data_IF_970238133921
#
_entry.id   IF_970238133921
#
_cell.length_a   1.000
_cell.length_b   1.000
_cell.length_c   1.000
_cell.angle_alpha   90.00
_cell.angle_beta   90.00
_cell.angle_gamma   90.00
#
_symmetry.space_group_name_H-M   'P 1'
#
loop_
_entity.id
_entity.type
_entity.pdbx_description
1 polymer ?
#
# COMPACT_ATOMS: atom_id res chain seq x y z
N UNK A 1 -10.89 10.41 -7.34
CA UNK A 1 -11.13 11.49 -8.65
C UNK A 1 -9.44 12.54 -8.45
N UNK A 2 -8.99 13.02 -9.28
CA UNK A 2 -8.16 13.65 -9.11
C UNK A 2 -8.07 14.84 -7.83
N UNK A 3 -8.86 15.18 -7.35
CA UNK A 3 -9.49 15.68 -5.62
C UNK A 3 -9.24 14.74 -4.48
N UNK A 4 -9.43 13.70 -4.70
CA UNK A 4 -9.34 12.41 -3.25
C UNK A 4 -7.78 12.42 -3.30
N UNK A 5 -7.12 12.21 -4.92
CA UNK A 5 -5.73 11.93 -4.64
C UNK A 5 -5.21 13.22 -4.31
N UNK A 6 -4.91 14.34 -4.20
CA UNK A 6 -5.05 15.16 -3.48
C UNK A 6 -4.47 15.44 -2.37
N UNK A 7 -5.62 15.10 -1.54
CA UNK A 7 -5.95 15.10 -0.34
C UNK A 7 -5.54 13.59 0.60
N UNK A 8 -5.62 12.80 -0.10
CA UNK A 8 -5.00 11.57 0.79
C UNK A 8 -4.13 11.41 1.64
N UNK A 9 -2.92 12.06 1.61
CA UNK A 9 -2.00 11.64 2.64
C UNK A 9 -2.22 13.02 3.66
N UNK A 10 -2.88 14.39 3.52
CA UNK A 10 -3.25 14.76 4.44
C UNK A 10 -4.32 14.31 5.28
N UNK A 11 -5.63 13.87 5.31
CA UNK A 11 -6.38 12.83 5.48
C UNK A 11 -6.33 11.86 6.35
N UNK A 12 -5.11 11.08 6.04
CA UNK A 12 -5.14 9.47 6.50
C UNK A 12 -3.55 9.22 6.08
N UNK A 13 -2.93 9.85 6.05
CA UNK A 13 -1.54 9.43 5.57
C UNK A 13 -0.84 8.69 4.42
N UNK A 14 -2.41 8.42 3.35
CA UNK A 14 -2.02 7.93 2.19
C UNK A 14 -1.73 8.30 1.18
N UNK A 15 -0.62 7.46 0.37
CA UNK A 15 -0.14 8.23 -1.01
C UNK A 15 -1.03 7.79 -2.31
N UNK A 16 -0.83 8.90 -3.24
CA UNK A 16 -1.78 9.43 -4.09
C UNK A 16 -1.16 8.24 -5.26
N UNK A 17 -1.87 6.91 -5.75
CA UNK A 17 -1.55 5.96 -6.77
C UNK A 17 -1.30 6.56 -8.21
N UNK A 18 -2.20 8.21 -8.52
CA UNK A 18 -2.01 9.07 -9.59
C UNK A 18 -0.77 9.72 -9.82
N UNK A 19 0.03 8.98 -11.22
CA UNK A 19 1.45 9.66 -11.37
C UNK A 19 1.05 11.63 -12.05
N UNK A 20 0.11 11.68 -11.81
CA UNK A 20 -0.47 13.05 -11.90
C UNK A 20 -0.69 14.40 -10.98
N UNK A 21 -0.47 13.28 -9.98
CA UNK A 21 -0.80 14.29 -8.64
C UNK A 21 0.23 14.11 -7.69
N UNK A 22 0.60 15.39 -7.48
CA UNK A 22 2.21 15.13 -6.57
C UNK A 22 1.76 16.66 -4.86
N UNK A 23 0.70 16.14 -3.83
CA UNK A 23 0.13 16.78 -3.05
C UNK A 23 1.58 17.74 -2.28
N UNK A 24 1.27 18.79 -1.60
CA UNK A 24 2.50 19.51 -1.15
C UNK A 24 2.26 19.60 0.51
N UNK A 25 1.15 18.86 1.21
CA UNK A 25 0.91 18.86 2.62
C UNK A 25 2.20 18.20 3.25
N UNK A 26 2.69 18.54 4.55
CA UNK A 26 3.74 17.83 5.23
C UNK A 26 3.82 16.11 5.48
N UNK A 27 2.10 15.64 5.62
CA UNK A 27 2.29 14.15 5.81
C UNK A 27 3.13 13.54 4.13
N UNK A 28 2.75 14.17 3.09
CA UNK A 28 3.22 13.91 2.02
C UNK A 28 4.43 13.98 1.59
N UNK A 29 5.19 15.34 2.42
CA UNK A 29 6.94 15.26 2.64
C UNK A 29 7.16 14.18 3.28
N UNK A 30 6.80 13.77 4.46
CA UNK A 30 7.29 13.12 5.35
C UNK A 30 7.45 12.00 5.10
N UNK A 31 6.36 10.85 4.67
CA UNK A 31 6.18 9.64 3.65
C UNK A 31 7.11 9.57 2.82
N UNK A 32 7.34 10.50 2.11
CA UNK A 32 8.58 10.92 0.45
C UNK A 32 9.60 10.24 1.26
N UNK A 33 10.36 10.84 2.12
CA UNK A 33 11.12 11.07 2.74
C UNK A 33 11.77 9.96 3.57
N UNK A 34 10.31 9.52 3.90
CA UNK A 34 11.24 8.51 4.59
C UNK A 34 11.24 6.91 3.83
N UNK A 35 10.57 6.98 2.60
CA UNK A 35 10.58 5.68 1.48
C UNK A 35 12.22 6.08 0.65
N UNK A 36 12.85 7.31 0.93
CA UNK A 36 13.21 7.97 0.00
C UNK A 36 14.85 6.27 0.15
N UNK A 37 15.18 5.49 -0.81
CA UNK A 37 15.79 4.59 -1.36
C UNK A 37 15.71 3.50 -0.67
N UNK A 38 14.27 3.57 -0.49
CA UNK A 38 13.50 2.11 -0.44
C UNK A 38 13.23 1.58 -1.71
N UNK A 39 13.52 -0.07 -2.08
CA UNK A 39 12.58 -0.29 -3.28
C UNK A 39 11.59 -0.50 -2.89
N UNK A 40 10.73 0.05 -3.44
CA UNK A 40 8.97 -0.30 -3.34
C UNK A 40 9.12 -1.52 -4.04
N UNK A 41 7.82 -2.45 -3.97
CA UNK A 41 7.17 -4.12 -4.33
C UNK A 41 6.01 -3.90 -3.90
N UNK A 42 5.74 -4.30 -5.26
CA UNK A 42 4.22 -4.90 -5.07
C UNK A 42 3.78 -6.24 -5.47
N UNK A 43 3.02 -7.25 -4.99
CA UNK A 43 2.34 -8.39 -5.62
C UNK A 43 2.18 -8.29 -6.83
N UNK A 44 1.91 -9.11 -7.62
CA UNK A 44 1.01 -10.17 -8.53
C UNK A 44 -0.32 -9.85 -7.81
N UNK A 45 -1.11 -9.04 -7.93
CA UNK A 45 -2.45 -9.39 -7.58
C UNK A 45 -3.24 -10.86 -8.10
N UNK A 46 -2.93 -11.06 -9.49
CA UNK A 46 -3.51 -11.81 -10.63
C UNK A 46 -3.07 -13.10 -9.94
N UNK A 47 -1.98 -13.51 -9.62
CA UNK A 47 -0.87 -14.70 -8.96
C UNK A 47 -1.79 -14.72 -7.22
N UNK A 48 -1.91 -13.30 -6.50
CA UNK A 48 -2.48 -13.99 -5.33
C UNK A 48 -4.13 -14.35 -5.30
N UNK A 49 -4.80 -13.53 -6.32
CA UNK A 49 -6.38 -13.68 -6.54
C UNK A 49 -6.37 -15.70 -6.33
N UNK A 50 -5.45 -16.27 -7.64
CA UNK A 50 -5.48 -17.80 -7.47
C UNK A 50 -5.33 -18.29 -6.67
N UNK A 51 -3.93 -17.96 -5.44
CA UNK A 51 -3.69 -18.43 -4.60
C UNK A 51 -4.26 -18.64 -3.27
N UNK A 52 -4.66 -17.40 -2.99
CA UNK A 52 -5.74 -16.64 -1.73
C UNK A 52 -6.37 -17.62 -0.73
N UNK A 53 -6.89 -18.57 -1.25
CA UNK A 53 -7.92 -19.51 -0.33
C UNK A 53 -6.80 -20.84 0.47
N UNK A 54 -6.06 -20.88 -0.45
CA UNK A 54 -4.69 -22.02 0.11
C UNK A 54 -3.95 -21.45 0.78
N UNK A 55 -3.85 -20.03 0.73
CA UNK A 55 -2.68 -19.50 1.39
C UNK A 55 -2.91 -19.33 2.74
N UNK A 56 -4.21 -18.89 3.01
CA UNK A 56 -4.76 -18.62 4.06
C UNK A 56 -5.22 -19.78 5.04
N UNK A 57 -5.59 -21.45 4.42
CA UNK A 57 -5.67 -22.35 5.18
C UNK A 57 -4.37 -22.82 5.52
N UNK A 58 -3.50 -22.75 4.83
CA UNK A 58 -1.79 -23.26 5.10
C UNK A 58 -1.76 -21.74 6.19
N UNK A 59 -1.34 -20.79 6.48
CA UNK A 59 -1.60 -20.08 7.71
C UNK A 59 -2.41 -20.17 8.64
N UNK A 60 -3.50 -20.29 8.68
CA UNK A 60 -3.83 -21.06 9.77
C UNK A 60 -3.67 -22.58 10.66
N UNK A 61 -3.47 -23.20 9.52
CA UNK A 61 -2.48 -24.41 9.88
C UNK A 61 -1.32 -24.18 10.49
N UNK A 62 -0.84 -23.20 10.37
CA UNK A 62 0.70 -22.99 10.88
C UNK A 62 0.92 -22.05 12.17
N UNK A 63 0.10 -21.23 12.05
CA UNK A 63 0.19 -20.08 13.16
C UNK A 63 -1.29 -20.66 14.35
N UNK A 64 -2.46 -21.38 14.05
CA UNK A 64 -3.22 -21.55 14.92
C UNK A 64 -2.92 -23.04 16.08
N UNK A 65 -1.52 -23.67 15.89
CA UNK A 65 -1.56 -24.58 16.65
C UNK A 65 -0.64 -24.50 17.88
N UNK A 66 -1.56 -23.92 19.01
CA UNK A 66 -1.64 -23.55 20.18
C UNK A 66 -2.04 -23.98 21.51
#
# INVERSE_FOLDING_TARGET
SKEAQTRVSELSWGMPVRSDVTPSDEHYKAATAALEGVQSWQPNWDDVAVSLSADISRWHKVTESE
#
